data_IF_679432072189
#
_entry.id   IF_679432072189
#
_cell.length_a   1.000
_cell.length_b   1.000
_cell.length_c   1.000
_cell.angle_alpha   90.00
_cell.angle_beta   90.00
_cell.angle_gamma   90.00
#
_symmetry.space_group_name_H-M   'P 1'
#
loop_
_entity.id
_entity.type
_entity.pdbx_description
1 polymer ?
#
# COMPACT_ATOMS: atom_id res chain seq x y z
N UNK A 1 9.92 25.52 -15.90
CA UNK A 1 8.53 24.94 -14.12
C UNK A 1 9.50 25.38 -13.16
N UNK A 2 9.07 26.06 -12.06
CA UNK A 2 9.57 26.76 -11.01
C UNK A 2 9.49 25.20 -9.86
N UNK A 3 10.51 24.82 -9.07
CA UNK A 3 10.65 23.79 -8.41
C UNK A 3 9.82 24.68 -7.29
N UNK A 4 8.95 24.30 -6.72
CA UNK A 4 8.33 24.10 -5.21
C UNK A 4 9.12 23.32 -4.12
N UNK A 5 9.19 23.51 -2.81
CA UNK A 5 9.28 23.09 -1.80
C UNK A 5 8.08 23.15 -1.11
N UNK A 6 7.61 21.84 -1.09
CA UNK A 6 6.23 21.87 -0.12
C UNK A 6 6.60 21.87 1.35
N UNK A 7 5.95 22.77 2.03
CA UNK A 7 6.06 22.76 3.10
C UNK A 7 5.45 22.14 4.22
N UNK A 8 5.98 21.28 5.25
CA UNK A 8 6.10 19.78 5.79
C UNK A 8 5.54 18.68 4.93
N UNK A 9 6.27 18.92 3.57
CA UNK A 9 6.31 17.77 2.60
C UNK A 9 5.25 17.81 2.39
N UNK A 10 3.91 18.91 1.45
CA UNK A 10 2.57 19.20 1.28
C UNK A 10 2.80 18.88 -0.28
N UNK A 11 2.18 18.18 -0.95
CA UNK A 11 2.20 18.07 -2.82
C UNK A 11 0.88 18.33 -3.18
N UNK A 12 -0.14 18.27 -2.07
CA UNK A 12 -1.46 18.83 -2.76
C UNK A 12 -2.47 19.27 -1.57
N UNK A 13 -2.82 19.91 -1.34
CA UNK A 13 -3.88 20.68 -0.49
C UNK A 13 -5.50 21.27 -1.18
N UNK A 14 -6.67 21.08 -0.87
CA UNK A 14 -7.81 21.41 -1.35
C UNK A 14 -8.28 22.84 -0.57
N UNK A 15 -8.61 23.89 -1.10
CA UNK A 15 -9.60 24.86 -0.75
C UNK A 15 -10.45 24.38 -0.35
N UNK A 16 -11.51 23.50 0.57
CA UNK A 16 -12.59 23.31 0.81
C UNK A 16 -13.04 22.67 2.44
N UNK A 17 -14.56 23.68 2.31
CA UNK A 17 -15.06 23.35 3.92
C UNK A 17 -15.77 22.18 3.47
N UNK A 18 -15.69 21.37 5.16
CA UNK A 18 -16.26 20.41 5.67
C UNK A 18 -15.65 18.93 5.77
N UNK A 19 -15.79 18.08 5.99
CA UNK A 19 -14.99 16.93 6.11
C UNK A 19 -13.90 16.23 4.92
N UNK A 20 -13.09 16.39 5.35
CA UNK A 20 -11.90 15.87 4.29
C UNK A 20 -10.86 14.48 4.63
N UNK A 21 -10.06 13.84 4.18
CA UNK A 21 -9.27 12.77 3.85
C UNK A 21 -7.84 13.44 3.80
N UNK A 22 -7.23 13.59 4.81
CA UNK A 22 -5.61 13.65 4.87
C UNK A 22 -4.71 12.86 4.80
N UNK A 23 -3.95 13.00 3.85
CA UNK A 23 -3.03 11.68 3.72
C UNK A 23 -1.26 11.63 3.88
N UNK A 24 -0.87 11.14 4.89
CA UNK A 24 0.91 11.27 4.55
C UNK A 24 1.02 10.21 4.31
N UNK A 25 2.47 10.14 3.25
CA UNK A 25 3.48 8.80 2.93
C UNK A 25 4.19 9.04 3.09
N UNK A 26 5.29 8.54 3.36
CA UNK A 26 6.88 8.28 4.08
C UNK A 26 7.31 7.13 3.20
N UNK A 27 8.30 7.41 2.34
CA UNK A 27 8.75 6.04 1.62
C UNK A 27 10.61 6.42 1.88
N UNK A 28 11.44 5.48 2.03
CA UNK A 28 12.54 5.48 2.23
C UNK A 28 13.00 4.00 0.99
N UNK A 29 14.02 4.51 0.35
CA UNK A 29 14.57 4.26 -0.64
C UNK A 29 15.75 4.31 -0.12
N UNK A 30 16.48 5.45 0.06
CA UNK A 30 17.78 5.42 0.29
C UNK A 30 18.09 5.98 1.86
N UNK A 31 19.31 5.29 2.47
CA UNK A 31 19.28 4.88 3.74
C UNK A 31 21.19 5.64 3.71
N UNK A 32 21.76 6.81 4.02
CA UNK A 32 22.95 7.06 4.01
C UNK A 32 23.78 6.52 5.36
N UNK A 33 23.49 5.92 5.68
CA UNK A 33 24.53 5.30 7.09
C UNK A 33 24.37 3.37 6.74
N UNK A 34 23.67 2.69 5.27
CA UNK A 34 23.23 1.59 5.74
C UNK A 34 23.97 1.09 4.59
N UNK A 35 23.90 -0.57 4.65
CA UNK A 35 24.92 -0.60 3.22
C UNK A 35 24.46 -0.45 1.94
N UNK A 36 25.70 0.58 0.98
CA UNK A 36 25.39 1.02 -0.25
C UNK A 36 25.14 2.23 -0.37
N UNK A 37 24.79 3.00 1.24
CA UNK A 37 24.36 4.23 1.45
C UNK A 37 26.30 5.44 1.61
N UNK A 38 25.93 6.69 1.80
CA UNK A 38 27.09 7.46 1.26
C UNK A 38 28.23 7.38 2.26
N UNK A 39 27.68 7.05 3.35
CA UNK A 39 27.99 6.80 5.16
C UNK A 39 28.03 5.13 5.53
N UNK A 40 28.01 4.44 4.91
CA UNK A 40 27.94 3.11 4.61
C UNK A 40 28.68 2.51 6.09
N UNK A 41 27.88 1.93 7.31
CA UNK A 41 28.47 1.17 8.19
C UNK A 41 28.53 -0.39 7.44
N UNK A 42 29.87 -0.74 7.35
CA UNK A 42 29.92 -1.88 6.30
C UNK A 42 29.52 -3.14 7.48
N UNK A 43 29.17 -2.87 8.82
CA UNK A 43 28.62 -3.90 9.46
C UNK A 43 26.71 -3.75 9.93
N UNK A 44 26.23 -2.72 9.31
CA UNK A 44 25.09 -2.59 9.27
C UNK A 44 24.30 -4.04 8.29
N UNK A 45 22.86 -4.64 8.76
CA UNK A 45 22.35 -5.54 8.97
C UNK A 45 21.67 -5.44 7.69
N UNK A 46 21.49 -4.09 7.48
CA UNK A 46 20.63 -3.53 6.32
C UNK A 46 21.03 -2.73 5.05
N UNK A 47 20.39 -3.03 4.20
CA UNK A 47 20.82 -2.07 2.83
C UNK A 47 19.79 -1.34 2.15
N UNK A 48 19.88 -0.77 1.05
CA UNK A 48 18.96 0.00 0.23
C UNK A 48 18.06 -0.88 -0.20
N UNK A 49 17.07 0.23 -0.50
CA UNK A 49 15.45 -0.13 -0.76
C UNK A 49 14.87 0.69 -2.40
N UNK A 50 14.48 -0.13 -3.35
CA UNK A 50 14.73 0.24 -4.43
C UNK A 50 13.02 0.47 -4.46
N UNK A 51 12.09 -0.35 -3.81
CA UNK A 51 10.65 -0.08 -4.49
C UNK A 51 10.38 0.79 -3.90
N UNK A 52 10.16 1.41 -2.41
CA UNK A 52 9.55 2.45 -1.49
C UNK A 52 9.60 3.27 -2.61
N UNK A 53 10.32 4.23 -2.98
CA UNK A 53 10.27 5.64 -3.73
C UNK A 53 9.30 5.58 -4.76
N UNK A 54 9.62 4.56 -5.75
CA UNK A 54 8.20 4.11 -6.72
C UNK A 54 6.85 3.84 -6.01
N UNK A 55 6.98 3.01 -4.89
CA UNK A 55 5.70 3.04 -4.55
C UNK A 55 4.63 4.01 -4.07
N UNK A 56 5.93 4.90 -3.39
CA UNK A 56 4.73 6.10 -2.64
C UNK A 56 4.16 7.22 -3.77
N UNK A 57 5.28 7.16 -5.15
CA UNK A 57 4.98 7.56 -6.07
C UNK A 57 3.11 7.23 -6.81
N UNK A 58 3.47 5.87 -6.90
CA UNK A 58 2.18 5.26 -7.28
C UNK A 58 0.96 5.17 -6.48
N UNK A 59 1.30 5.37 -5.41
CA UNK A 59 -0.02 5.57 -3.85
C UNK A 59 -0.02 7.07 -4.33
N UNK A 60 0.42 7.99 -4.82
CA UNK A 60 0.23 9.36 -4.33
C UNK A 60 -0.78 9.62 -5.62
N UNK A 61 -0.25 9.51 -6.28
CA UNK A 61 -0.80 9.48 -8.13
C UNK A 61 -2.25 8.68 -7.97
N UNK A 62 -2.43 7.73 -7.40
CA UNK A 62 -3.94 6.77 -7.13
C UNK A 62 -5.10 8.09 -6.52
N UNK A 63 -3.83 8.32 -5.28
CA UNK A 63 -4.84 9.14 -3.93
C UNK A 63 -5.16 10.58 -5.03
N UNK A 64 -4.03 10.94 -5.82
CA UNK A 64 -4.44 12.66 -6.73
C UNK A 64 -5.92 12.23 -7.94
N UNK A 65 -5.38 11.29 -8.59
CA UNK A 65 -6.34 10.82 -9.57
C UNK A 65 -7.83 9.88 -9.60
N UNK A 66 -7.77 8.98 -8.64
CA UNK A 66 -8.26 8.01 -8.56
C UNK A 66 -9.35 7.57 -7.55
N UNK A 67 -8.55 8.16 -6.14
CA UNK A 67 -9.06 8.12 -4.70
C UNK A 67 -10.87 8.90 -4.68
N UNK A 68 -11.61 8.43 -4.51
CA UNK A 68 -12.97 9.14 -4.12
C UNK A 68 -13.40 8.26 -2.80
N UNK A 69 -14.04 8.87 -2.25
CA UNK A 69 -14.86 8.97 -1.06
C UNK A 69 -15.79 10.39 -0.63
N UNK A 70 -16.98 10.55 -1.19
CA UNK A 70 -17.43 11.87 -1.15
C UNK A 70 -17.89 11.64 0.53
N UNK A 71 -18.05 11.40 1.64
CA UNK A 71 -17.83 11.24 2.89
C UNK A 71 -16.78 12.40 3.06
N UNK A 72 -15.54 11.98 2.78
CA UNK A 72 -14.35 12.97 3.40
C UNK A 72 -13.36 13.49 2.10
N UNK A 73 -13.61 13.95 1.45
CA UNK A 73 -12.97 13.67 -0.28
C UNK A 73 -11.49 14.03 0.25
N UNK A 74 -10.65 13.66 -1.29
CA UNK A 74 -9.08 14.53 -0.76
C UNK A 74 -9.24 15.43 0.18
N UNK A 75 -8.25 15.91 0.90
CA UNK A 75 -7.99 17.69 1.37
C UNK A 75 -7.18 17.77 1.55
N UNK A 76 -5.85 16.66 1.79
CA UNK A 76 -4.54 16.90 1.60
C UNK A 76 -3.68 15.43 1.35
N UNK A 77 -2.51 16.14 0.60
CA UNK A 77 -1.40 15.04 0.73
C UNK A 77 0.07 15.30 0.91
N UNK A 78 0.88 14.89 1.98
CA UNK A 78 2.12 15.03 2.41
C UNK A 78 2.84 13.85 1.86
N UNK A 79 3.99 14.42 1.04
CA UNK A 79 4.72 13.04 0.88
C UNK A 79 6.39 13.73 1.30
N UNK A 80 6.40 12.29 1.61
CA UNK A 80 8.34 12.64 2.11
C UNK A 80 9.19 10.63 1.25
N UNK A 81 9.94 11.38 0.62
CA UNK A 81 10.53 10.50 -0.36
C UNK A 81 12.58 10.25 0.15
N UNK A 82 12.97 9.43 0.33
CA UNK A 82 14.28 8.95 0.31
C UNK A 82 14.37 8.45 -0.53
N UNK A 83 15.90 8.68 -1.71
CA UNK A 83 16.06 7.72 -3.07
C UNK A 83 17.81 8.66 -3.22
N UNK A 84 18.25 7.80 -4.12
CA UNK A 84 19.47 8.22 -4.34
C UNK A 84 20.07 9.27 -4.85
N UNK A 85 18.87 9.20 -6.47
CA UNK A 85 19.02 10.17 -6.96
C UNK A 85 17.71 11.09 -7.18
N UNK A 86 17.63 12.47 -5.63
CA UNK A 86 16.30 12.97 -5.72
C UNK A 86 14.97 13.37 -7.19
N UNK A 87 14.31 12.72 -7.66
CA UNK A 87 13.87 13.30 -8.50
C UNK A 87 12.23 14.71 -7.94
N UNK A 88 11.71 15.47 -8.74
CA UNK A 88 10.69 16.43 -7.92
C UNK A 88 9.48 15.10 -8.63
N UNK A 89 8.32 15.51 -7.27
CA UNK A 89 7.13 15.03 -7.82
C UNK A 89 6.29 15.69 -8.55
N UNK A 90 6.04 15.34 -9.83
CA UNK A 90 4.70 16.54 -10.85
C UNK A 90 3.42 16.19 -10.38
N UNK A 91 3.09 17.03 -10.06
CA UNK A 91 1.59 16.97 -10.44
C UNK A 91 0.86 18.29 -11.33
N UNK A 92 -0.64 17.95 -11.33
CA UNK A 92 -1.74 19.19 -12.09
C UNK A 92 -0.76 20.54 -11.65
N UNK A 93 -0.41 20.69 -10.19
CA UNK A 93 -0.63 22.12 -9.41
C UNK A 93 1.01 22.34 -9.17
N UNK A 94 2.24 21.43 -10.03
CA UNK A 94 3.35 21.94 -9.98
C UNK A 94 4.46 20.53 -9.79
N UNK A 95 5.55 21.48 -10.39
CA UNK A 95 6.77 20.03 -9.42
C UNK A 95 7.37 20.41 -8.67
N UNK A 96 7.34 19.62 -7.16
CA UNK A 96 7.67 19.50 -6.28
C UNK A 96 9.19 18.79 -5.14
N UNK A 97 10.24 19.33 -5.01
CA UNK A 97 11.26 19.03 -4.31
C UNK A 97 10.72 17.95 -3.42
N UNK A 98 10.83 16.79 -3.25
CA UNK A 98 10.32 15.98 -1.81
C UNK A 98 11.40 16.36 -0.76
N UNK A 99 11.04 16.32 0.46
CA UNK A 99 12.26 16.00 1.49
C UNK A 99 12.69 15.11 1.86
N UNK A 100 14.04 14.53 2.10
CA UNK A 100 14.23 13.18 2.77
C UNK A 100 13.40 12.73 3.93
N UNK A 101 13.06 11.98 4.26
CA UNK A 101 12.12 11.64 5.47
C UNK A 101 13.33 11.29 6.54
N UNK A 102 14.02 11.99 7.20
CA UNK A 102 14.59 12.09 8.58
C UNK A 102 13.35 11.55 9.32
N UNK A 103 13.87 11.79 11.07
CA UNK A 103 13.15 11.85 11.81
C UNK A 103 12.34 13.02 12.02
N UNK A 104 13.35 14.36 11.75
CA UNK A 104 12.80 15.78 12.23
C UNK A 104 11.87 16.29 11.56
N UNK A 105 12.14 16.03 10.41
CA UNK A 105 11.46 16.10 8.47
C UNK A 105 9.88 15.12 9.16
N UNK A 106 10.36 14.14 9.51
CA UNK A 106 8.58 13.37 9.62
C UNK A 106 8.01 14.35 10.81
N UNK A 107 8.56 14.47 11.58
CA UNK A 107 7.92 14.82 13.00
C UNK A 107 7.03 16.66 12.63
N UNK A 108 7.81 17.09 11.42
CA UNK A 108 7.31 18.30 11.33
C UNK A 108 6.02 18.46 10.35
N UNK A 109 6.23 16.97 9.11
CA UNK A 109 5.05 17.16 8.29
C UNK A 109 3.65 16.08 9.47
N UNK A 110 4.27 15.44 10.21
CA UNK A 110 3.39 14.78 11.26
C UNK A 110 2.68 15.03 11.98
N UNK A 111 3.18 16.46 12.81
CA UNK A 111 2.10 17.35 13.49
C UNK A 111 1.74 18.55 12.49
N UNK A 112 1.95 18.85 11.43
CA UNK A 112 1.04 19.50 9.95
C UNK A 112 0.16 18.41 9.98
N UNK A 113 0.19 17.50 9.78
CA UNK A 113 -0.87 16.22 9.49
C UNK A 113 -1.32 15.92 10.32
N UNK A 114 -1.36 16.02 11.79
CA UNK A 114 -2.58 15.93 12.75
C UNK A 114 -3.45 17.03 12.93
N UNK A 115 -2.47 18.52 13.11
CA UNK A 115 -2.67 19.63 12.57
C UNK A 115 -4.26 19.71 11.72
N UNK A 116 -4.06 19.06 10.70
CA UNK A 116 -5.18 18.88 9.64
C UNK A 116 -6.41 17.81 10.01
N UNK A 117 -6.24 16.96 10.57
CA UNK A 117 -7.25 16.17 11.15
C UNK A 117 -7.92 16.30 12.44
N UNK A 118 -7.40 17.50 12.92
CA UNK A 118 -7.96 18.30 13.96
C UNK A 118 -9.10 18.63 13.50
N UNK A 119 -9.28 19.59 12.62
CA UNK A 119 -10.67 20.41 11.92
C UNK A 119 -12.15 19.34 12.28
N UNK A 120 -12.46 18.22 12.15
CA UNK A 120 -13.50 17.33 12.20
C UNK A 120 -13.16 16.12 12.67
N UNK A 121 -14.43 15.47 13.23
CA UNK A 121 -14.58 14.40 13.84
C UNK A 121 -14.98 13.52 12.67
N UNK A 122 -15.19 14.36 11.61
CA UNK A 122 -15.57 13.12 10.30
C UNK A 122 -14.50 13.38 9.23
N UNK A 123 -13.27 13.59 9.77
CA UNK A 123 -12.55 13.89 8.39
C UNK A 123 -11.50 12.25 8.96
N UNK A 124 -11.09 12.33 7.82
CA UNK A 124 -10.03 10.57 7.85
C UNK A 124 -9.01 10.78 7.25
N UNK A 125 -8.19 10.27 8.41
CA UNK A 125 -5.93 10.19 8.58
C UNK A 125 -5.64 8.82 7.82
N UNK A 126 -5.10 9.24 6.60
CA UNK A 126 -4.23 7.82 5.89
C UNK A 126 -2.77 8.14 6.32
N UNK A 127 -2.38 7.09 6.71
CA UNK A 127 -0.65 7.38 7.03
C UNK A 127 -0.38 6.35 6.21
N UNK A 128 0.75 6.39 5.40
CA UNK A 128 1.25 5.03 4.90
C UNK A 128 2.89 5.10 5.11
N UNK A 129 3.91 4.32 5.48
CA UNK A 129 5.02 3.84 5.39
C UNK A 129 5.77 2.93 4.87
N UNK A 130 6.55 3.05 3.96
CA UNK A 130 7.40 2.15 3.34
C UNK A 130 8.66 2.12 3.18
N UNK A 131 9.46 1.06 3.77
CA UNK A 131 10.97 1.29 4.24
C UNK A 131 11.37 0.23 4.96
N UNK A 132 12.38 0.30 5.71
CA UNK A 132 12.65 -0.71 7.04
C UNK A 132 11.50 -0.30 7.99
N UNK A 133 11.61 -1.95 8.67
CA UNK A 133 10.76 -1.91 9.83
C UNK A 133 12.01 -2.99 10.76
N UNK A 134 12.00 -2.56 12.18
CA UNK A 134 12.25 -3.53 13.45
C UNK A 134 11.41 -3.70 14.32
N UNK A 135 11.61 -5.03 14.88
CA UNK A 135 10.50 -6.06 15.87
C UNK A 135 8.97 -5.82 15.20
N UNK A 136 8.18 -6.10 16.31
CA UNK A 136 6.99 -7.61 15.65
C UNK A 136 5.82 -6.16 15.53
N UNK A 137 4.54 -6.34 15.04
CA UNK A 137 3.43 -6.23 15.61
C UNK A 137 3.30 -4.92 15.74
N UNK A 138 2.66 -4.21 16.96
CA UNK A 138 2.25 -2.59 17.16
C UNK A 138 3.63 -2.04 17.78
N UNK A 139 4.71 -3.38 18.11
CA UNK A 139 5.85 -2.90 18.39
C UNK A 139 7.00 -2.81 17.70
N UNK A 140 6.50 -2.56 16.41
CA UNK A 140 7.61 -2.16 15.32
C UNK A 140 8.31 -0.51 15.58
N UNK A 141 9.87 -0.56 15.22
CA UNK A 141 10.36 0.42 15.42
C UNK A 141 10.55 1.02 13.59
N UNK A 142 10.03 1.97 13.13
CA UNK A 142 10.08 2.25 11.82
C UNK A 142 11.12 3.20 11.60
N UNK A 143 12.35 3.05 10.77
CA UNK A 143 13.66 3.47 10.46
C UNK A 143 13.38 4.38 9.33
N UNK A 144 13.73 5.66 9.93
CA UNK A 144 14.23 6.92 8.94
C UNK A 144 15.21 7.41 8.27
N UNK A 145 15.77 7.94 7.49
CA UNK A 145 16.97 8.04 6.71
C UNK A 145 18.36 8.28 7.49
N UNK A 146 17.95 8.98 8.61
CA UNK A 146 19.17 9.39 9.58
C UNK A 146 19.24 8.37 10.88
N UNK A 147 18.42 6.97 10.45
CA UNK A 147 19.14 6.11 11.09
C UNK A 147 21.03 5.35 11.40
N UNK A 148 21.33 5.47 12.17
CA UNK A 148 22.78 5.12 12.01
C UNK A 148 22.78 4.14 13.59
N UNK A 149 23.26 2.40 12.48
CA UNK A 149 23.23 1.76 13.53
C UNK A 149 24.19 1.58 14.37
N UNK A 150 25.77 2.28 14.39
CA UNK A 150 27.10 2.60 14.94
C UNK A 150 26.42 4.02 16.20
N UNK A 151 25.14 4.71 16.03
CA UNK A 151 24.97 5.73 17.46
C UNK A 151 24.76 5.11 18.37
N UNK A 152 24.59 5.35 19.77
CA UNK A 152 24.13 4.47 20.77
C UNK A 152 23.01 5.48 21.33
N UNK A 153 22.75 6.37 20.37
CA UNK A 153 21.13 7.09 20.50
C UNK A 153 20.44 6.81 19.07
N UNK A 154 20.78 5.84 18.53
CA UNK A 154 19.67 5.45 17.15
C UNK A 154 18.31 5.43 16.95
N UNK A 155 18.08 4.32 18.31
CA UNK A 155 16.53 4.91 18.32
C UNK A 155 15.96 6.54 18.15
N UNK A 156 16.72 7.26 18.50
CA UNK A 156 15.93 8.96 18.59
C UNK A 156 15.96 8.83 17.00
N UNK A 157 16.05 8.38 15.79
CA UNK A 157 15.98 7.99 14.79
C UNK A 157 14.74 6.92 14.13
N UNK A 158 14.24 6.33 14.89
CA UNK A 158 13.05 5.71 14.65
C UNK A 158 11.67 6.20 15.15
N UNK A 159 10.52 6.00 14.23
CA UNK A 159 9.58 5.87 14.86
C UNK A 159 9.09 5.10 15.46
N UNK A 160 8.12 4.67 17.30
CA UNK A 160 7.79 3.91 17.66
C UNK A 160 6.35 3.88 16.98
N UNK A 161 5.97 2.73 16.12
CA UNK A 161 4.48 3.02 15.85
C UNK A 161 3.22 2.96 16.85
N UNK A 162 3.81 2.15 17.81
CA UNK A 162 2.71 1.43 18.90
C UNK A 162 2.44 3.16 20.01
N UNK A 163 3.19 3.52 19.71
CA UNK A 163 3.21 5.02 20.64
C UNK A 163 2.55 6.11 19.78
N UNK A 164 2.86 5.69 18.49
CA UNK A 164 2.32 6.60 17.70
C UNK A 164 0.82 6.73 17.39
N UNK A 165 0.49 5.67 16.97
CA UNK A 165 -1.00 5.30 16.96
C UNK A 165 -1.91 5.00 17.82
N UNK A 166 -1.12 4.99 19.41
CA UNK A 166 -1.92 5.52 20.43
C UNK A 166 -2.11 7.06 20.78
N UNK A 167 -0.98 7.54 20.32
CA UNK A 167 -0.80 9.18 20.78
C UNK A 167 -1.97 9.86 19.34
N UNK A 168 -2.06 9.37 18.66
CA UNK A 168 -3.53 9.92 17.44
C UNK A 168 -4.35 9.58 18.63
N UNK A 169 -4.86 8.67 19.66
CA UNK A 169 -6.61 9.08 20.18
C UNK A 169 -6.77 10.12 20.68
N UNK A 170 -5.28 10.94 20.62
CA UNK A 170 -6.63 12.64 21.01
C UNK A 170 -6.79 13.67 19.98
N UNK A 171 -6.46 12.67 18.53
CA UNK A 171 -7.04 13.54 17.07
C UNK A 171 -8.12 13.33 16.96
N UNK A 172 -9.21 14.56 16.58
CA UNK A 172 -10.34 14.81 16.13
C UNK A 172 -10.92 13.85 15.64
N UNK A 173 -10.01 13.78 14.29
CA UNK A 173 -10.76 12.72 13.29
C UNK A 173 -11.01 11.37 13.70
N UNK A 174 -12.07 10.86 13.35
CA UNK A 174 -12.37 9.71 14.08
C UNK A 174 -11.73 8.18 13.59
N UNK A 175 -11.92 8.45 11.93
CA UNK A 175 -10.97 7.49 11.30
C UNK A 175 -9.81 7.61 11.04
N UNK A 176 -8.45 6.77 11.33
CA UNK A 176 -7.40 6.80 11.39
C UNK A 176 -6.64 5.53 11.01
N UNK A 177 -6.44 5.65 9.50
CA UNK A 177 -6.28 4.26 8.72
C UNK A 177 -4.90 4.63 8.47
N UNK A 178 -3.59 3.20 8.82
CA UNK A 178 -2.43 3.37 8.90
C UNK A 178 -2.27 1.76 7.96
N UNK A 179 -1.38 2.01 7.20
CA UNK A 179 -0.97 0.92 5.90
C UNK A 179 0.94 0.81 6.51
N UNK A 180 1.67 0.08 6.61
CA UNK A 180 2.48 -0.09 7.29
C UNK A 180 3.66 -1.50 6.02
N UNK A 181 4.22 -0.99 5.28
CA UNK A 181 4.74 -1.50 3.79
C UNK A 181 6.33 -1.45 4.56
N UNK A 182 6.85 -2.96 5.74
CA UNK A 182 7.96 -2.87 6.45
C UNK A 182 8.09 -4.00 6.72
N UNK A 183 9.39 -4.98 6.89
CA UNK A 183 9.65 -5.91 7.20
C UNK A 183 9.20 -6.27 9.48
N UNK A 184 8.95 -7.46 9.68
CA UNK A 184 7.94 -7.44 10.60
C UNK A 184 9.03 -8.03 11.62
N UNK A 185 10.37 -8.13 11.39
CA UNK A 185 11.35 -9.30 12.01
C UNK A 185 12.51 -8.43 12.64
N UNK A 186 13.07 -8.57 13.64
CA UNK A 186 14.47 -8.29 14.05
C UNK A 186 15.37 -8.53 13.32
N UNK A 187 16.64 -7.18 13.08
CA UNK A 187 17.68 -7.68 12.52
C UNK A 187 18.96 -7.77 13.33
N UNK A 188 18.94 -8.79 13.66
CA UNK A 188 20.10 -9.47 14.38
C UNK A 188 20.23 -9.16 15.94
N UNK A 189 20.94 -8.93 16.82
CA UNK A 189 20.81 -9.24 18.38
C UNK A 189 20.70 -7.84 18.89
N UNK A 190 20.32 -6.62 18.17
CA UNK A 190 20.34 -5.40 18.23
C UNK A 190 19.62 -4.81 19.49
N UNK A 191 18.07 -5.40 19.48
CA UNK A 191 16.94 -5.36 20.86
C UNK A 191 16.42 -6.55 20.51
N UNK A 192 15.85 -6.63 22.02
CA UNK A 192 14.86 -7.38 22.04
C UNK A 192 13.63 -7.54 21.38
N UNK A 193 13.05 -8.92 21.29
CA UNK A 193 11.99 -8.95 20.26
C UNK A 193 10.89 -7.93 20.56
N UNK A 194 10.40 -8.15 21.77
CA UNK A 194 9.22 -7.16 22.44
C UNK A 194 9.84 -5.42 22.51
N UNK A 195 10.88 -5.59 22.41
CA UNK A 195 11.00 -3.67 22.81
C UNK A 195 11.18 -2.60 21.95
N UNK A 196 9.76 -2.16 22.42
CA UNK A 196 8.98 -0.95 21.52
C UNK A 196 10.07 0.10 22.14
N UNK A 197 10.89 0.60 20.63
CA UNK A 197 12.12 1.50 21.06
C UNK A 197 11.70 2.33 19.83
N UNK A 198 12.05 3.80 19.87
CA UNK A 198 11.87 4.78 19.38
C UNK A 198 11.21 6.39 19.81
N UNK A 199 10.61 7.29 19.16
CA UNK A 199 10.43 8.25 18.89
C UNK A 199 8.72 7.80 18.53
N UNK A 200 8.08 8.92 19.48
CA UNK A 200 6.77 9.12 18.57
C UNK A 200 6.96 10.92 18.87
N UNK A 201 5.97 11.63 17.74
CA UNK A 201 6.06 13.30 17.62
C UNK A 201 4.64 13.73 18.20
N UNK A 202 3.69 12.38 18.82
CA UNK A 202 2.50 12.65 19.47
C UNK A 202 2.19 11.15 20.81
N UNK A 203 1.78 11.63 21.72
CA UNK A 203 1.27 11.15 23.04
C UNK A 203 0.36 10.92 23.39
N UNK A 204 -0.01 9.43 24.37
CA UNK A 204 -1.34 8.95 24.33
C UNK A 204 -1.39 10.22 25.78
N UNK A 205 -2.64 11.20 25.82
CA UNK A 205 -3.19 11.99 26.92
C UNK A 205 -3.84 11.32 27.63
N UNK A 206 -3.90 11.34 29.05
CA UNK A 206 -5.15 11.23 29.92
C UNK A 206 -6.58 11.12 29.49
N UNK A 207 -6.68 12.28 28.89
CA UNK A 207 -8.00 12.42 28.48
C UNK A 207 -8.30 11.96 27.11
N UNK A 208 -7.64 11.16 26.44
CA UNK A 208 -8.17 11.05 25.26
C UNK A 208 -9.22 11.06 24.29
N UNK A 209 -9.59 10.67 23.79
CA UNK A 209 -11.27 10.88 22.98
C UNK A 209 -12.22 11.39 24.02
N UNK A 210 -11.79 11.83 25.42
CA UNK A 210 -13.64 11.52 25.88
C UNK A 210 -14.61 13.17 25.86
N UNK A 211 -13.85 13.59 25.16
CA UNK A 211 -14.63 15.27 24.53
C UNK A 211 -15.21 15.25 22.97
N UNK A 212 -14.75 13.71 22.17
CA UNK A 212 -15.47 13.65 21.07
C UNK A 212 -16.57 12.54 21.18
N UNK A 213 -17.24 13.31 20.08
CA UNK A 213 -18.85 12.28 20.09
C UNK A 213 -18.41 10.84 18.97
N UNK A 214 -17.79 10.65 18.43
CA UNK A 214 -17.58 9.65 17.75
C UNK A 214 -16.30 8.67 18.32
N UNK A 215 -16.65 7.55 17.97
CA UNK A 215 -15.52 6.73 18.88
C UNK A 215 -14.78 5.97 17.44
N UNK A 216 -13.11 6.17 18.07
CA UNK A 216 -12.09 5.65 17.18
C UNK A 216 -12.22 4.77 16.39
N UNK A 217 -12.41 4.64 14.92
CA UNK A 217 -11.85 3.64 13.96
C UNK A 217 -10.27 3.79 13.46
N UNK A 218 -9.20 3.02 14.18
CA UNK A 218 -7.64 3.21 13.57
C UNK A 218 -7.06 1.59 13.37
N UNK A 219 -7.89 1.01 12.07
CA UNK A 219 -7.41 0.05 11.53
C UNK A 219 -5.57 0.15 11.51
N UNK A 220 -5.24 -0.44 11.44
CA UNK A 220 -3.43 -1.28 11.31
C UNK A 220 -3.28 -2.37 9.95
N UNK A 221 -2.96 -1.65 9.03
CA UNK A 221 -2.40 -2.95 7.77
C UNK A 221 -1.20 -3.05 7.84
N UNK A 222 -1.03 -4.20 7.91
CA UNK A 222 1.02 -4.77 7.54
C UNK A 222 0.99 -5.39 6.03
N UNK A 223 2.06 -5.02 5.24
CA UNK A 223 2.31 -5.78 4.09
C UNK A 223 2.31 -7.17 4.38
N UNK A 224 2.95 -7.96 5.99
CA UNK A 224 3.40 -9.11 5.91
C UNK A 224 2.87 -9.38 7.28
N UNK A 225 3.15 -10.94 7.77
CA UNK A 225 3.27 -11.56 9.20
C UNK A 225 4.00 -11.28 9.95
N UNK A 226 3.89 -11.52 11.59
CA UNK A 226 4.88 -11.48 12.07
C UNK A 226 6.06 -12.24 11.71
N UNK A 227 7.47 -11.74 12.54
CA UNK A 227 8.69 -12.50 11.49
C UNK A 227 8.39 -12.74 10.07
N UNK A 228 8.04 -12.27 9.07
CA UNK A 228 7.76 -11.95 8.33
C UNK A 228 8.37 -11.01 7.38
N UNK A 229 8.95 -11.39 5.95
CA UNK A 229 9.43 -10.41 5.00
C UNK A 229 8.55 -9.20 3.95
N UNK A 230 8.28 -7.91 4.19
CA UNK A 230 7.98 -7.40 3.17
C UNK A 230 8.57 -7.45 1.87
N UNK A 231 7.98 -7.83 0.93
CA UNK A 231 9.01 -7.89 -0.28
C UNK A 231 8.38 -6.86 -1.59
N UNK A 232 9.44 -6.40 -2.32
CA UNK A 232 9.54 -5.56 -3.21
C UNK A 232 10.74 -5.81 -4.62
N UNK A 233 10.07 -5.29 -5.91
CA UNK A 233 10.87 -5.79 -6.82
C UNK A 233 11.75 -4.49 -7.16
N UNK A 234 13.21 -5.38 -7.41
CA UNK A 234 14.42 -3.85 -8.31
C UNK A 234 13.64 -3.01 -8.99
N UNK A 235 12.98 -3.44 -10.04
CA UNK A 235 12.53 -2.31 -11.05
C UNK A 235 11.10 -2.25 -10.98
N UNK A 236 10.18 -2.32 -9.67
CA UNK A 236 9.02 -2.31 -9.75
C UNK A 236 8.94 -1.61 -8.00
N UNK A 237 7.34 -1.86 -8.11
CA UNK A 237 6.41 -1.39 -6.81
C UNK A 237 6.62 -2.00 -5.69
N UNK A 238 6.71 -2.33 -4.74
CA UNK A 238 6.55 -3.42 -3.56
C UNK A 238 5.39 -4.59 -3.86
N UNK A 239 5.18 -5.35 -3.16
CA UNK A 239 4.19 -6.45 -3.88
C UNK A 239 2.85 -6.02 -2.76
N UNK A 240 2.57 -5.47 -1.60
CA UNK A 240 2.15 -4.59 -0.89
C UNK A 240 1.21 -3.14 -1.99
N UNK A 241 2.02 -2.54 -2.46
CA UNK A 241 1.72 -1.51 -3.50
C UNK A 241 1.11 -1.69 -4.33
N UNK A 242 1.68 -2.91 -5.08
CA UNK A 242 0.96 -3.62 -6.42
C UNK A 242 -0.34 -4.49 -5.99
N UNK A 243 -0.51 -5.14 -4.76
CA UNK A 243 -2.13 -5.56 -4.31
C UNK A 243 -2.59 -4.36 -3.84
N UNK A 244 -2.36 -3.36 -3.27
CA UNK A 244 -3.20 -1.93 -2.83
C UNK A 244 -3.70 -1.41 -4.15
N UNK A 245 -3.30 -1.55 -5.11
CA UNK A 245 -3.44 -0.87 -6.78
C UNK A 245 -4.66 -1.93 -7.17
N UNK A 246 -4.42 -3.09 -7.27
CA UNK A 246 -5.36 -3.89 -7.91
C UNK A 246 -6.28 -4.03 -6.86
N UNK A 247 -6.63 -3.85 -5.82
CA UNK A 247 -7.58 -3.96 -4.65
C UNK A 247 -8.75 -2.93 -5.13
N UNK A 248 -8.22 -1.73 -5.02
CA UNK A 248 -8.91 -0.76 -5.43
C UNK A 248 -9.32 -0.13 -6.58
N UNK A 249 -8.73 -1.03 -7.71
CA UNK A 249 -9.07 -0.82 -8.95
C UNK A 249 -10.62 -2.22 -9.32
N UNK A 250 -10.68 -3.10 -8.48
CA UNK A 250 -12.15 -3.53 -8.38
C UNK A 250 -11.79 -4.82 -7.66
N UNK A 251 -11.03 -5.70 -7.31
CA UNK A 251 -10.62 -6.80 -6.92
C UNK A 251 -11.12 -6.76 -5.43
N UNK A 252 -10.83 -5.44 -4.50
CA UNK A 252 -11.51 -5.79 -3.28
C UNK A 252 -12.99 -5.12 -3.56
N UNK A 253 -13.54 -4.66 -4.33
CA UNK A 253 -14.81 -4.13 -4.72
C UNK A 253 -16.39 -5.03 -4.84
N UNK A 254 -17.51 -4.71 -3.77
CA UNK A 254 -18.45 -5.42 -3.84
C UNK A 254 -19.16 -4.19 -3.91
N UNK A 255 -20.81 -4.62 -4.06
CA UNK A 255 -21.93 -3.57 -4.46
C UNK A 255 -23.31 -3.53 -3.94
N UNK A 256 -22.99 -4.14 -2.43
CA UNK A 256 -24.18 -4.52 -1.44
C UNK A 256 -25.41 -3.35 -1.88
N UNK A 257 -24.36 -1.91 -1.83
CA UNK A 257 -25.53 -0.63 -1.66
C UNK A 257 -25.54 0.16 -2.68
N UNK A 258 -25.53 -0.88 -4.22
CA UNK A 258 -25.97 -0.50 -5.85
C UNK A 258 -24.66 0.74 -5.79
N UNK A 259 -23.87 1.07 -5.34
CA UNK A 259 -22.20 1.48 -5.86
C UNK A 259 -21.30 0.50 -5.70
N UNK A 260 -20.28 0.63 -6.59
CA UNK A 260 -19.26 0.09 -6.43
C UNK A 260 -18.08 0.12 -4.89
N UNK A 261 -18.08 -0.67 -4.38
CA UNK A 261 -17.07 -0.18 -2.96
C UNK A 261 -16.33 -1.15 -2.55
N UNK A 262 -14.94 -0.23 -1.85
CA UNK A 262 -13.76 -1.38 -1.45
C UNK A 262 -14.08 -0.77 0.33
N UNK A 263 -13.85 -2.08 1.04
CA UNK A 263 -14.38 -1.74 2.48
C UNK A 263 -13.11 -2.59 3.19
N UNK A 264 -13.14 -2.38 4.64
CA UNK A 264 -12.02 -3.10 5.13
C UNK A 264 -11.31 -4.40 4.62
N UNK A 265 -12.87 -5.47 5.09
CA UNK A 265 -12.28 -6.76 4.95
C UNK A 265 -12.32 -7.10 3.93
N UNK A 266 -12.69 -6.77 2.24
CA UNK A 266 -13.06 -7.02 1.17
C UNK A 266 -11.41 -6.49 0.77
N UNK A 267 -10.97 -5.61 0.87
CA UNK A 267 -9.62 -4.90 1.13
C UNK A 267 -8.27 -5.73 1.51
N UNK A 268 -8.52 -6.30 2.80
CA UNK A 268 -7.59 -6.96 3.30
C UNK A 268 -7.61 -8.80 2.77
N UNK A 269 -9.02 -8.99 2.66
CA UNK A 269 -9.15 -10.27 1.44
C UNK A 269 -8.51 -10.38 -0.03
N UNK A 270 -8.35 -9.22 -0.36
CA UNK A 270 -7.82 -8.37 -1.75
C UNK A 270 -6.49 -8.75 -1.98
N UNK A 271 -6.58 -8.05 -0.69
CA UNK A 271 -4.46 -7.84 -0.57
C UNK A 271 -3.92 -9.28 -0.02
N UNK A 272 -4.41 -10.03 0.73
CA UNK A 272 -3.76 -11.26 0.62
C UNK A 272 -3.98 -12.26 -0.33
N UNK A 273 -4.80 -12.72 -1.41
CA UNK A 273 -4.86 -12.92 -2.43
C UNK A 273 -3.80 -12.76 -3.48
N UNK A 274 -4.11 -11.28 -3.44
CA UNK A 274 -2.85 -10.44 -4.70
C UNK A 274 -1.27 -10.82 -4.20
N UNK A 275 -0.83 -10.75 -3.17
CA UNK A 275 0.16 -10.75 -2.38
C UNK A 275 0.57 -12.03 -2.41
N UNK A 276 -0.38 -13.13 -1.94
CA UNK A 276 0.48 -14.28 -2.06
C UNK A 276 0.66 -14.99 -3.43
N UNK A 277 0.04 -14.32 -4.72
CA UNK A 277 -0.18 -14.98 -6.29
C UNK A 277 1.50 -14.02 -6.74
N UNK A 278 1.15 -12.94 -6.13
CA UNK A 278 2.73 -11.92 -6.31
C UNK A 278 3.85 -12.95 -6.34
N UNK A 279 3.95 -13.77 -5.00
CA UNK A 279 5.10 -14.02 -4.36
C UNK A 279 5.15 -15.60 -4.31
N UNK A 280 4.22 -16.49 -4.45
CA UNK A 280 4.08 -17.60 -4.00
C UNK A 280 5.04 -19.03 -5.20
N UNK A 281 5.43 -18.45 -7.07
CA UNK A 281 6.02 -18.71 -7.41
C UNK A 281 7.86 -18.41 -7.34
N UNK A 282 7.92 -17.43 -6.44
CA UNK A 282 9.62 -16.74 -5.87
C UNK A 282 9.89 -17.47 -4.95
N UNK A 283 8.74 -17.98 -3.64
CA UNK A 283 8.95 -17.78 -2.48
C UNK A 283 8.20 -18.95 -2.33
N UNK A 284 8.64 -19.79 -1.03
CA UNK A 284 8.23 -20.63 -0.27
C UNK A 284 6.87 -20.61 0.88
N UNK A 285 7.67 -19.28 1.34
CA UNK A 285 6.38 -18.73 2.05
C UNK A 285 5.94 -17.12 1.70
N UNK A 286 4.58 -17.29 1.21
CA UNK A 286 4.40 -15.91 0.19
C UNK A 286 3.83 -15.21 1.30
N UNK A 287 4.16 -14.20 0.55
CA UNK A 287 3.62 -12.54 1.64
C UNK A 287 2.10 -12.62 1.93
N UNK A 288 2.05 -12.49 2.95
CA UNK A 288 0.28 -12.53 3.63
C UNK A 288 0.29 -10.98 4.06
N UNK A 289 -0.18 -9.86 3.63
CA UNK A 289 -0.73 -8.82 4.30
C UNK A 289 -1.75 -8.96 5.95
N UNK A 290 -1.63 -8.50 7.15
CA UNK A 290 -2.37 -8.50 8.17
C UNK A 290 -3.27 -7.55 8.52
N UNK A 291 -4.26 -7.30 8.73
CA UNK A 291 -5.16 -6.31 9.66
C UNK A 291 -5.23 -6.56 11.03
N UNK A 292 -5.03 -5.38 11.66
CA UNK A 292 -5.40 -5.36 13.20
C UNK A 292 -7.02 -5.28 13.38
N UNK A 293 -7.42 -5.13 14.89
CA UNK A 293 -8.62 -4.54 15.10
C UNK A 293 -9.55 -3.25 14.43
N UNK A 294 -10.27 -4.13 13.60
CA UNK A 294 -11.36 -2.32 12.72
C UNK A 294 -12.58 -2.80 12.91
N UNK A 295 -13.41 -1.67 13.33
CA UNK A 295 -15.16 -1.89 12.78
C UNK A 295 -15.17 -1.30 11.80
N UNK A 296 -16.63 -1.83 10.55
CA UNK A 296 -16.63 -1.87 9.52
C UNK A 296 -16.35 -0.68 8.86
N UNK A 297 -15.74 -0.14 7.25
CA UNK A 297 -16.03 1.10 7.03
C UNK A 297 -15.44 0.66 5.65
N UNK A 298 -15.84 1.45 4.82
CA UNK A 298 -15.89 2.39 3.70
C UNK A 298 -14.65 2.84 3.04
N UNK A 299 -13.13 2.66 2.93
CA UNK A 299 -12.43 3.10 1.82
C UNK A 299 -12.74 4.07 0.84
N UNK A 300 -12.88 3.06 -0.22
CA UNK A 300 -13.23 4.05 -2.07
C UNK A 300 -14.51 3.25 -2.05
N UNK A 301 -15.08 4.10 -2.95
CA UNK A 301 -15.78 4.46 -4.24
C UNK A 301 -15.50 4.09 -5.39
N UNK A 302 -15.68 3.54 -6.22
CA UNK A 302 -15.59 3.35 -7.28
C UNK A 302 -15.95 4.18 -8.70
N UNK A 303 -15.37 4.65 -9.07
CA UNK A 303 -15.94 6.05 -10.26
C UNK A 303 -16.25 5.07 -11.46
N UNK A 304 -15.79 4.28 -11.66
CA UNK A 304 -15.64 3.88 -13.00
C UNK A 304 -16.12 2.34 -12.50
N UNK A 305 -17.16 1.26 -13.55
CA UNK A 305 -16.88 -0.60 -12.97
C UNK A 305 -15.19 -1.04 -12.67
N UNK A 306 -15.68 -1.92 -12.18
CA UNK A 306 -14.43 -2.72 -11.13
C UNK A 306 -13.86 -3.57 -11.98
N UNK A 307 -12.54 -3.33 -12.58
CA UNK A 307 -11.40 -4.64 -13.11
C UNK A 307 -11.12 -5.37 -12.44
N UNK A 308 -11.19 -6.42 -12.67
CA UNK A 308 -11.31 -8.02 -11.64
C UNK A 308 -10.33 -9.26 -12.62
N UNK A 309 -9.42 -9.54 -11.85
CA UNK A 309 -8.71 -10.76 -12.36
C UNK A 309 -9.59 -12.08 -12.71
N UNK A 310 -9.41 -12.63 -14.42
CA UNK A 310 -9.91 -13.87 -14.23
C UNK A 310 -8.93 -14.73 -14.44
N UNK A 311 -8.84 -15.77 -13.76
CA UNK A 311 -7.85 -16.84 -13.56
C UNK A 311 -8.41 -17.91 -14.68
N UNK A 312 -7.32 -17.87 -15.50
CA UNK A 312 -7.48 -19.24 -16.46
C UNK A 312 -7.20 -20.32 -16.79
N UNK A 313 -7.97 -21.45 -16.57
CA UNK A 313 -7.00 -22.99 -16.19
C UNK A 313 -7.42 -23.37 -17.29
N UNK A 314 -6.96 -24.81 -17.66
CA UNK A 314 -7.47 -26.23 -18.27
C UNK A 314 -7.89 -26.97 -17.29
N UNK A 315 -9.36 -27.80 -17.62
CA UNK A 315 -9.91 -28.43 -16.97
C UNK A 315 -9.02 -29.41 -16.48
N UNK A 316 -8.37 -30.15 -17.35
CA UNK A 316 -7.49 -31.12 -17.22
C UNK A 316 -6.13 -31.28 -16.64
N UNK A 317 -5.85 -29.64 -16.13
CA UNK A 317 -4.37 -28.80 -15.03
C UNK A 317 -3.62 -28.87 -16.15
N UNK A 318 -3.48 -29.56 -17.26
CA UNK A 318 -2.44 -29.56 -18.13
C UNK A 318 -2.07 -27.62 -18.29
N UNK A 319 -0.76 -27.32 -18.79
CA UNK A 319 -0.39 -26.07 -18.99
C UNK A 319 -1.41 -25.26 -20.15
N UNK A 320 -1.42 -24.24 -20.30
CA UNK A 320 -2.47 -23.43 -21.23
C UNK A 320 -1.40 -22.95 -22.35
N UNK A 321 0.22 -23.20 -22.20
CA UNK A 321 1.09 -23.16 -23.43
C UNK A 321 1.39 -25.02 -23.95
N UNK A 322 2.10 -24.72 -24.85
CA UNK A 322 2.50 -23.35 -25.70
C UNK A 322 0.62 -23.20 -26.53
N UNK A 323 0.33 -22.08 -26.72
CA UNK A 323 -0.85 -21.72 -27.81
C UNK A 323 -1.17 -20.40 -27.40
N UNK A 324 -2.79 -19.89 -28.22
CA UNK A 324 -3.29 -18.94 -27.99
C UNK A 324 -4.56 -18.62 -27.83
N UNK A 325 -4.40 -17.95 -26.24
CA UNK A 325 -5.61 -17.25 -25.44
C UNK A 325 -6.46 -16.43 -26.05
N UNK A 326 -7.44 -16.65 -26.74
CA UNK A 326 -8.80 -15.58 -27.43
C UNK A 326 -9.64 -15.39 -26.48
N UNK A 327 -9.91 -13.81 -25.93
CA UNK A 327 -11.23 -13.63 -25.13
C UNK A 327 -11.42 -12.35 -26.18
N UNK A 328 -13.02 -13.18 -25.83
CA UNK A 328 -13.99 -12.43 -26.44
C UNK A 328 -15.48 -11.54 -25.48
N UNK A 329 -15.53 -10.26 -25.52
CA UNK A 329 -16.89 -9.71 -24.95
C UNK A 329 -17.54 -9.04 -25.86
N UNK A 330 -18.61 -9.10 -26.83
CA UNK A 330 -19.25 -8.96 -27.57
C UNK A 330 -18.43 -8.84 -28.78
N UNK A 331 -18.65 -7.72 -29.91
CA UNK A 331 -17.55 -7.59 -30.61
C UNK A 331 -16.08 -7.39 -30.76
N UNK A 332 -15.38 -7.03 -29.02
CA UNK A 332 -14.53 -6.79 -28.77
C UNK A 332 -13.64 -8.31 -28.52
N UNK A 333 -12.35 -8.50 -29.03
CA UNK A 333 -11.16 -9.24 -29.22
C UNK A 333 -9.63 -9.26 -28.85
N UNK A 334 -9.46 -9.78 -28.69
CA UNK A 334 -8.01 -9.97 -27.46
C UNK A 334 -7.21 -11.15 -27.60
N UNK A 335 -6.09 -11.27 -28.26
CA UNK A 335 -5.70 -12.29 -27.86
C UNK A 335 -3.79 -12.22 -27.40
N UNK A 336 -3.45 -13.67 -26.38
CA UNK A 336 -2.30 -13.78 -25.64
C UNK A 336 -2.04 -14.55 -25.79
N UNK A 337 -0.26 -14.76 -26.01
CA UNK A 337 0.38 -16.01 -26.22
C UNK A 337 0.67 -16.44 -24.61
N UNK A 338 0.26 -18.20 -24.66
CA UNK A 338 0.48 -18.82 -23.54
C UNK A 338 2.11 -19.11 -23.60
N UNK A 339 2.20 -19.19 -22.79
CA UNK A 339 3.87 -19.75 -22.04
C UNK A 339 3.88 -21.51 -22.09
N UNK A 340 4.90 -22.17 -22.60
CA UNK A 340 4.68 -23.98 -22.39
C UNK A 340 4.56 -24.27 -21.06
N UNK A 341 4.97 -23.66 -19.86
CA UNK A 341 4.78 -23.97 -19.00
C UNK A 341 3.79 -23.20 -18.11
N UNK A 342 3.05 -22.41 -18.41
CA UNK A 342 1.85 -21.51 -17.69
C UNK A 342 0.39 -22.25 -17.53
N UNK A 343 0.69 -23.05 -15.97
CA UNK A 343 -0.78 -23.83 -15.87
C UNK A 343 -1.66 -22.67 -15.65
N UNK A 344 -1.65 -21.30 -15.03
CA UNK A 344 -2.85 -20.37 -15.23
C UNK A 344 -2.36 -19.61 -15.68
N UNK A 345 -3.55 -18.66 -17.07
CA UNK A 345 -3.35 -17.31 -17.38
C UNK A 345 -3.79 -16.63 -16.45
N UNK A 346 -3.50 -15.66 -16.09
CA UNK A 346 -4.60 -13.86 -15.30
C UNK A 346 -4.23 -12.80 -16.47
N UNK A 347 -5.92 -12.70 -16.40
CA UNK A 347 -6.37 -11.77 -17.78
C UNK A 347 -7.09 -10.73 -16.83
N UNK A 348 -6.47 -9.55 -16.89
CA UNK A 348 -7.40 -8.71 -15.96
C UNK A 348 -8.70 -7.86 -17.08
N UNK A 349 -9.52 -7.71 -16.31
CA UNK A 349 -10.80 -7.55 -17.28
C UNK A 349 -11.73 -6.47 -16.35
N UNK A 350 -12.54 -5.74 -17.18
CA UNK A 350 -13.43 -5.03 -16.23
C UNK A 350 -14.82 -5.94 -16.28
N UNK A 351 -15.72 -5.48 -15.74
CA UNK A 351 -16.87 -5.85 -15.35
C UNK A 351 -17.77 -6.32 -17.05
N UNK A 352 -18.20 -7.60 -16.60
CA UNK A 352 -18.82 -8.39 -17.93
C UNK A 352 -18.74 -9.57 -18.17
N UNK A 353 -19.25 -10.49 -19.23
CA UNK A 353 -19.42 -11.28 -19.64
C UNK A 353 -18.12 -11.75 -20.70
N UNK A 354 -17.53 -13.17 -20.34
CA UNK A 354 -16.34 -12.93 -21.62
C UNK A 354 -16.30 -14.43 -22.16
N UNK A 355 -16.07 -14.83 -22.96
CA UNK A 355 -15.80 -16.07 -23.94
C UNK A 355 -14.60 -16.40 -24.17
N UNK A 356 -13.68 -17.08 -23.63
CA UNK A 356 -12.37 -17.30 -23.95
C UNK A 356 -12.21 -19.20 -24.47
N UNK A 357 -11.30 -19.24 -25.54
CA UNK A 357 -10.91 -19.68 -26.22
C UNK A 357 -9.48 -20.38 -26.10
N UNK A 358 -8.97 -21.29 -25.86
CA UNK A 358 -7.63 -21.68 -26.18
C UNK A 358 -7.14 -22.48 -27.31
N UNK A 359 -6.74 -22.24 -28.48
CA UNK A 359 -5.59 -22.57 -29.42
C UNK A 359 -4.69 -23.69 -28.85
N UNK A 360 -4.41 -24.47 -28.61
CA UNK A 360 -3.16 -25.38 -28.55
C UNK A 360 -2.64 -25.46 -29.88
N UNK A 361 -1.28 -26.02 -29.66
CA UNK A 361 -0.09 -26.11 -30.28
C UNK A 361 -0.62 -27.82 -31.47
N UNK A 362 -1.62 -28.24 -31.39
CA UNK A 362 -2.03 -29.51 -32.13
C UNK A 362 -3.31 -28.87 -32.55
N UNK A 363 -3.68 -27.42 -32.47
CA UNK A 363 -5.46 -27.16 -33.10
C UNK A 363 -6.19 -27.34 -32.27
N UNK A 364 -6.28 -28.19 -31.20
CA UNK A 364 -7.36 -28.36 -30.48
C UNK A 364 -7.70 -26.80 -29.74
N UNK A 365 -9.09 -26.74 -29.74
CA UNK A 365 -10.10 -25.53 -29.55
C UNK A 365 -10.39 -25.88 -28.13
N UNK A 366 -9.97 -25.40 -26.72
CA UNK A 366 -10.77 -25.44 -25.52
C UNK A 366 -11.59 -23.91 -25.15
N UNK A 367 -12.92 -24.15 -24.64
CA UNK A 367 -13.46 -22.98 -24.32
C UNK A 367 -14.31 -23.03 -23.35
N UNK A 368 -14.29 -21.97 -22.67
CA UNK A 368 -15.27 -20.82 -21.27
C UNK A 368 -15.82 -20.20 -21.67
N UNK A 369 -16.90 -20.11 -20.96
CA UNK A 369 -17.65 -18.36 -21.03
C UNK A 369 -17.60 -18.04 -19.45
N UNK A 370 -17.54 -17.16 -18.67
CA UNK A 370 -17.35 -16.77 -16.98
C UNK A 370 -17.35 -14.90 -17.14
N UNK A 371 -17.84 -14.70 -16.42
CA UNK A 371 -18.30 -13.77 -15.99
C UNK A 371 -17.01 -12.96 -15.24
N UNK A 372 -16.47 -11.82 -15.70
CA UNK A 372 -15.29 -11.07 -14.99
C UNK A 372 -16.36 -9.86 -14.29
N UNK A 373 -15.91 -10.59 -12.27
CA UNK A 373 -16.88 -9.77 -11.50
C UNK A 373 -15.79 -9.89 -10.19
N UNK A 374 -16.12 -8.84 -9.40
CA UNK A 374 -15.79 -8.79 -7.79
C UNK A 374 -15.50 -10.26 -7.14
N UNK A 375 -14.56 -10.50 -6.42
CA UNK A 375 -13.26 -9.97 -6.24
C UNK A 375 -12.30 -11.09 -7.31
N UNK A 376 -12.70 -12.13 -7.78
CA UNK A 376 -11.62 -12.38 -8.90
C UNK A 376 -12.67 -13.88 -9.69
N UNK A 377 -12.37 -14.12 -10.34
CA UNK A 377 -12.92 -15.58 -10.90
C UNK A 377 -12.30 -16.90 -11.82
N UNK A 378 -12.53 -17.77 -11.54
CA UNK A 378 -11.67 -19.08 -12.25
C UNK A 378 -12.23 -19.40 -13.79
N UNK A 379 -11.97 -19.32 -15.01
CA UNK A 379 -12.69 -19.82 -15.97
C UNK A 379 -11.66 -20.98 -16.37
N UNK A 380 -12.73 -22.19 -15.93
CA UNK A 380 -12.10 -23.70 -16.59
C UNK A 380 -12.39 -24.13 -17.96
N UNK A 381 -11.13 -24.20 -18.79
CA UNK A 381 -11.50 -24.89 -20.21
C UNK A 381 -11.67 -26.03 -20.46
N UNK A 382 -12.51 -26.67 -20.81
CA UNK A 382 -13.17 -27.91 -21.47
C UNK A 382 -12.45 -28.17 -22.66
#
# INVERSE_FOLDING_TARGET
>A
MAKKTGKDGLVYAAERIGPQTHVFIVALGHYPNFLGGDNADLQAPLGQLASPPRSARLLADWYLKDYHYPPAPLGSLALLISEKEPEPYVTSTGAYMLRVPTYAAFEEAANAWIDRGMASEDDRMIFLFLGHGYGYGREASLLFADFDFRSRNKWEQALDLGLFHNGLQGCAAAEQIFMIDACRRPHGDQAEPDAAIGRSPIHPGKEGRKTFAKRRNAPLFFSTGDAEPARGRIDGASVFTEAFLRTMAGMGAHDDDGDWRVNNYTMLYALSHVSRRLTQQEFPEPQQPQGAQACMFDFHILTKPPVAPVYVVRADQLPCGPGTLHIAAGDKTQSRQCAPEELEVEVTLPLGQYDFSLMDSHGTERTATQSSRPTFKRARLI
#
